data_IF_715671590001
#
_entry.id   IF_715671590001
#
_cell.length_a   1.000
_cell.length_b   1.000
_cell.length_c   1.000
_cell.angle_alpha   90.00
_cell.angle_beta   90.00
_cell.angle_gamma   90.00
#
_symmetry.space_group_name_H-M   'P 1'
#
loop_
_entity.id
_entity.type
_entity.pdbx_description
1 polymer ?
#
# COMPACT_ATOMS: atom_id res chain seq x y z
N UNK A 1 -3.64 -5.69 0.71
CA UNK A 1 -3.34 -5.13 1.51
C UNK A 1 -4.10 -5.18 2.85
N UNK A 2 -5.46 -4.84 3.52
CA UNK A 2 -5.80 -5.34 4.22
C UNK A 2 -6.46 -6.41 4.57
N UNK A 3 -6.68 -7.38 3.67
CA UNK A 3 -6.53 -8.85 3.54
C UNK A 3 -5.47 -9.68 4.05
N UNK A 4 -4.27 -9.38 3.49
CA UNK A 4 -3.02 -9.68 4.08
C UNK A 4 -2.29 -9.43 4.97
N UNK A 5 -3.07 -8.57 5.79
CA UNK A 5 -2.58 -8.11 7.21
C UNK A 5 -3.76 -8.43 8.29
N UNK A 6 -5.03 -8.28 8.33
CA UNK A 6 -6.22 -7.88 8.69
C UNK A 6 -6.55 -9.60 8.75
N UNK A 7 -6.43 -9.74 7.49
CA UNK A 7 -7.09 -11.52 7.60
C UNK A 7 -6.04 -12.38 8.46
N UNK A 8 -4.91 -12.16 7.63
CA UNK A 8 -3.65 -12.94 8.31
C UNK A 8 -3.76 -13.09 9.79
N UNK A 9 -3.86 -11.93 10.34
CA UNK A 9 -3.33 -11.25 11.81
C UNK A 9 -5.15 -12.20 12.55
N UNK A 10 -6.53 -12.17 11.72
CA UNK A 10 -7.36 -12.67 12.24
C UNK A 10 -7.53 -14.36 11.98
N UNK A 11 -6.71 -14.87 11.40
CA UNK A 11 -6.59 -16.24 11.22
C UNK A 11 -5.31 -16.89 11.90
N UNK A 12 -4.57 -16.19 12.38
CA UNK A 12 -3.40 -16.56 13.67
C UNK A 12 -3.88 -16.18 14.81
N UNK A 13 -3.85 -14.69 15.26
CA UNK A 13 -4.19 -14.63 16.51
C UNK A 13 -5.48 -14.09 17.22
N UNK A 14 -6.42 -14.33 16.02
CA UNK A 14 -8.18 -14.14 16.17
C UNK A 14 -8.39 -12.97 16.80
N UNK A 15 -8.80 -12.49 18.16
CA UNK A 15 -9.33 -11.24 18.79
C UNK A 15 -8.02 -10.46 18.85
N UNK A 16 -8.01 -8.80 18.55
CA UNK A 16 -9.46 -8.29 18.26
C UNK A 16 -9.58 -8.66 16.56
N UNK A 17 -8.54 -8.88 15.65
CA UNK A 17 -8.47 -8.60 14.56
C UNK A 17 -9.53 -9.18 13.55
N UNK A 18 -9.81 -10.55 13.39
CA UNK A 18 -10.96 -11.33 13.03
C UNK A 18 -12.19 -10.20 13.12
N UNK A 19 -12.52 -9.24 13.67
CA UNK A 19 -13.37 -8.28 14.00
C UNK A 19 -13.53 -7.22 12.62
N UNK A 20 -12.14 -6.98 12.17
CA UNK A 20 -11.97 -6.31 10.97
C UNK A 20 -12.07 -6.67 9.69
N UNK A 21 -13.51 -6.28 9.23
CA UNK A 21 -13.78 -6.99 7.98
C UNK A 21 -12.73 -6.17 7.36
N UNK A 22 -11.99 -6.47 6.02
CA UNK A 22 -11.04 -5.89 5.11
C UNK A 22 -11.81 -5.50 3.82
N UNK A 23 -12.79 -5.96 3.48
CA UNK A 23 -13.52 -5.38 2.74
C UNK A 23 -14.20 -3.39 2.89
N UNK A 24 -14.06 -3.13 3.92
CA UNK A 24 -14.15 -1.82 3.84
C UNK A 24 -13.27 -0.80 3.64
N UNK A 25 -11.79 -1.55 3.32
CA UNK A 25 -10.63 -0.81 2.87
C UNK A 25 -10.79 -0.63 1.65
N UNK A 26 -11.62 -1.30 0.51
CA UNK A 26 -12.17 -0.56 -0.91
C UNK A 26 -12.59 0.93 -1.16
N UNK A 27 -13.00 1.20 -0.36
CA UNK A 27 -13.72 2.58 0.05
C UNK A 27 -12.27 3.21 -0.66
N UNK A 28 -10.98 2.83 0.08
CA UNK A 28 -9.85 3.63 -0.21
C UNK A 28 -9.20 4.21 -1.28
N UNK A 29 -9.58 2.49 -2.50
CA UNK A 29 -8.61 2.73 -3.51
C UNK A 29 -9.10 3.77 -4.43
N UNK A 30 -8.00 4.24 -5.63
CA UNK A 30 -8.10 5.34 -6.21
C UNK A 30 -7.88 6.76 -5.11
N UNK A 31 -7.39 6.52 -4.21
CA UNK A 31 -7.09 8.18 -3.42
C UNK A 31 -8.16 8.62 -2.66
N UNK A 32 -9.40 7.17 -2.46
CA UNK A 32 -10.49 7.55 -1.69
C UNK A 32 -11.23 8.28 -2.27
N UNK A 33 -11.43 7.75 -3.83
CA UNK A 33 -12.14 8.21 -5.42
C UNK A 33 -11.79 10.10 -5.59
N UNK A 34 -11.17 9.99 -4.36
CA UNK A 34 -10.90 11.52 -5.16
C UNK A 34 -9.43 12.20 -5.45
N UNK A 35 -9.00 11.17 -5.96
CA UNK A 35 -7.34 11.12 -6.31
C UNK A 35 -6.20 11.53 -5.10
N UNK A 36 -6.43 11.50 -3.72
CA UNK A 36 -5.70 11.71 -2.90
C UNK A 36 -5.01 10.84 -2.36
N UNK A 37 -4.63 11.00 -1.07
CA UNK A 37 -4.06 9.93 -0.45
C UNK A 37 -3.49 8.54 -1.15
N UNK A 38 -2.33 8.06 -1.35
CA UNK A 38 -2.73 6.77 -1.83
C UNK A 38 -3.25 5.77 -1.38
N UNK A 39 -4.19 4.72 -1.48
CA UNK A 39 -4.80 3.94 -0.88
C UNK A 39 -3.94 3.18 0.16
N UNK A 40 -2.91 3.08 -0.97
CA UNK A 40 -2.25 1.58 -0.06
C UNK A 40 -1.45 2.31 1.11
N UNK A 41 -1.17 3.44 1.00
CA UNK A 41 -1.18 4.30 2.37
C UNK A 41 -1.48 4.70 3.19
N UNK A 42 -3.08 5.01 3.20
CA UNK A 42 -3.82 5.38 4.24
C UNK A 42 -4.48 3.73 4.67
N UNK A 43 -4.33 2.58 4.20
CA UNK A 43 -4.71 1.44 5.12
C UNK A 43 -3.54 0.94 5.45
N UNK A 44 -2.05 1.05 5.09
CA UNK A 44 -0.93 1.07 5.66
C UNK A 44 -1.01 1.54 7.02
N UNK A 45 -1.62 2.90 7.37
CA UNK A 45 -1.39 4.19 8.24
C UNK A 45 -2.03 3.04 9.24
N UNK A 46 -3.48 2.68 8.92
CA UNK A 46 -4.28 1.90 10.08
C UNK A 46 -3.79 0.68 10.63
N UNK A 47 -2.99 -0.03 9.60
CA UNK A 47 -2.34 -1.39 9.76
C UNK A 47 -1.25 -1.23 10.97
N UNK A 48 -0.69 -0.14 10.93
CA UNK A 48 0.40 0.20 11.88
C UNK A 48 -0.15 0.68 13.25
N UNK A 49 -1.14 1.49 12.73
CA UNK A 49 -1.83 2.23 14.18
C UNK A 49 -2.99 1.17 14.57
N UNK A 50 -3.02 -0.17 14.58
CA UNK A 50 -3.71 -1.01 14.74
C UNK A 50 -2.74 -2.09 16.29
N UNK A 51 -1.33 -1.90 15.75
CA UNK A 51 -0.51 -2.83 16.32
C UNK A 51 0.75 -1.54 17.44
N UNK A 52 0.75 -0.86 17.03
CA UNK A 52 1.67 0.12 17.06
C UNK A 52 1.10 1.38 18.34
N UNK A 53 1.33 1.79 19.37
CA UNK A 53 1.26 2.64 20.41
C UNK A 53 1.31 4.22 19.79
N UNK A 54 0.44 5.14 19.61
CA UNK A 54 0.19 6.12 18.78
C UNK A 54 1.05 6.77 18.71
N UNK A 55 2.36 7.28 19.17
CA UNK A 55 3.31 8.18 19.42
C UNK A 55 4.26 7.64 18.24
N UNK A 56 4.77 6.13 18.88
CA UNK A 56 5.70 5.29 17.85
C UNK A 56 4.75 5.31 16.36
N UNK A 57 3.73 4.98 16.17
CA UNK A 57 3.01 4.84 14.89
C UNK A 57 3.12 5.89 14.02
N UNK A 58 2.73 7.01 14.57
CA UNK A 58 3.18 8.64 13.69
C UNK A 58 4.76 8.57 12.99
N UNK A 59 5.48 8.20 13.78
CA UNK A 59 7.07 7.48 13.37
C UNK A 59 7.48 6.27 12.44
N UNK A 60 6.58 5.80 12.36
CA UNK A 60 6.66 4.25 11.45
C UNK A 60 6.03 4.48 10.26
N UNK A 61 5.01 5.38 10.56
CA UNK A 61 3.99 5.92 9.25
C UNK A 61 4.69 7.22 8.05
N UNK A 62 5.84 7.73 8.73
CA UNK A 62 6.26 8.73 8.62
C UNK A 62 7.48 7.99 7.66
N UNK A 63 8.11 6.89 8.15
CA UNK A 63 9.46 6.08 7.52
C UNK A 63 8.79 5.45 6.43
N UNK A 64 7.59 5.06 6.14
CA UNK A 64 7.06 4.52 5.15
C UNK A 64 6.59 5.42 4.15
N UNK A 65 5.89 6.83 5.04
CA UNK A 65 5.77 7.57 3.45
C UNK A 65 6.48 7.86 2.95
N UNK A 66 7.63 8.32 3.61
CA UNK A 66 8.67 8.74 2.72
C UNK A 66 9.96 7.77 2.09
N UNK A 67 9.80 6.53 2.45
CA UNK A 67 9.73 5.17 1.25
C UNK A 67 9.24 5.51 -0.01
N UNK A 68 7.91 5.29 0.24
CA UNK A 68 7.31 5.19 -0.79
C UNK A 68 7.51 6.33 -2.03
N UNK A 69 7.62 7.43 -1.68
CA UNK A 69 8.32 8.77 -2.65
C UNK A 69 9.24 8.38 -3.47
N UNK A 70 10.25 7.72 -2.57
CA UNK A 70 11.53 7.17 -3.29
C UNK A 70 11.90 5.97 -3.91
N UNK A 71 10.98 4.79 -3.45
CA UNK A 71 10.60 3.88 -4.20
C UNK A 71 10.32 3.89 -5.36
N UNK A 72 10.77 2.73 -6.55
CA UNK A 72 10.43 2.45 -7.82
C UNK A 72 9.49 1.62 -8.07
N UNK A 73 7.85 1.81 -7.92
CA UNK A 73 7.49 0.94 -8.18
C UNK A 73 6.69 0.14 -9.72
N UNK A 74 6.25 -1.10 -9.95
CA UNK A 74 5.91 -1.88 -8.53
C UNK A 74 7.44 -3.15 -8.92
N UNK A 75 7.86 -3.47 -7.85
CA UNK A 75 9.01 -4.61 -7.49
C UNK A 75 8.07 -5.96 -8.05
N UNK A 76 7.10 -6.25 -6.90
CA UNK A 76 6.59 -7.52 -7.07
C UNK A 76 5.49 -7.33 -7.43
N UNK A 77 5.06 -7.78 -9.27
CA UNK A 77 3.94 -7.49 -10.01
C UNK A 77 4.29 -8.98 -10.86
N UNK A 78 3.76 -10.23 -10.16
CA UNK A 78 4.08 -11.37 -10.84
C UNK A 78 2.98 -11.64 -12.14
N UNK A 79 1.91 -11.06 -12.08
CA UNK A 79 0.69 -11.28 -13.20
C UNK A 79 1.63 -10.39 -14.81
N UNK A 80 2.26 -9.52 -14.46
CA UNK A 80 2.92 -8.71 -15.97
C UNK A 80 4.61 -8.85 -15.67
N UNK A 81 4.87 -9.78 -15.05
CA UNK A 81 6.20 -10.12 -14.69
C UNK A 81 7.38 -9.48 -16.29
N UNK A 82 8.25 -8.53 -15.69
CA UNK A 82 9.33 -7.84 -16.58
C UNK A 82 8.68 -7.44 -17.44
N UNK A 83 7.05 -6.78 -17.49
CA UNK A 83 6.65 -6.06 -18.81
C UNK A 83 6.16 -4.64 -18.16
N UNK A 84 6.08 -4.53 -17.21
CA UNK A 84 5.75 -2.93 -16.32
C UNK A 84 6.89 -2.30 -16.47
N UNK A 85 6.76 -1.02 -16.90
CA UNK A 85 7.61 -0.02 -16.14
C UNK A 85 7.67 0.38 -15.20
N UNK A 86 8.56 0.57 -14.20
CA UNK A 86 9.02 0.78 -12.80
C UNK A 86 8.74 2.70 -12.44
N UNK A 87 8.15 2.85 -11.68
CA UNK A 87 8.77 4.51 -11.48
C UNK A 87 8.17 4.85 -9.87
N UNK A 88 9.23 5.76 -9.92
CA UNK A 88 9.05 6.85 -8.44
C UNK A 88 7.93 7.87 -8.43
N UNK A 89 6.92 7.47 -7.47
CA UNK A 89 5.93 8.62 -7.65
C UNK A 89 6.32 10.36 -7.02
N UNK A 90 7.37 10.12 -6.21
CA UNK A 90 7.64 11.79 -5.57
C UNK A 90 6.72 12.19 -4.57
N UNK A 91 5.56 11.72 -4.17
CA UNK A 91 4.42 12.87 -3.70
C UNK A 91 3.64 11.35 -3.45
N UNK A 92 2.77 11.92 -2.23
CA UNK A 92 1.68 10.70 -1.57
C UNK A 92 0.62 10.33 -2.51
N UNK A 93 -0.08 11.64 -3.33
CA UNK A 93 -1.08 11.26 -3.97
C UNK A 93 -0.87 10.02 -4.77
N UNK A 94 -2.35 9.60 -5.03
CA UNK A 94 -2.76 8.55 -5.94
C UNK A 94 -2.92 9.35 -7.28
N UNK A 95 -2.99 10.51 -7.60
CA UNK A 95 -2.82 11.18 -8.87
C UNK A 95 -1.65 10.71 -9.52
N UNK A 96 -0.54 11.58 -8.68
CA UNK A 96 0.83 11.50 -9.38
C UNK A 96 1.09 10.07 -9.18
N UNK A 97 1.45 9.02 -8.42
CA UNK A 97 2.06 7.77 -8.54
C UNK A 97 1.51 7.14 -9.79
N UNK A 98 -0.08 7.52 -9.75
CA UNK A 98 -0.49 6.35 -10.73
C UNK A 98 -0.13 6.99 -12.30
N UNK A 99 -0.72 8.88 -12.47
CA UNK A 99 -0.83 9.38 -13.69
C UNK A 99 0.90 9.49 -14.05
N UNK A 100 1.61 9.43 -13.19
CA UNK A 100 2.80 9.34 -13.81
C UNK A 100 3.29 7.62 -14.84
N UNK A 101 2.95 6.87 -14.03
CA UNK A 101 2.87 5.43 -14.63
C UNK A 101 1.92 5.48 -15.89
N UNK A 102 0.96 5.54 -15.98
CA UNK A 102 -0.38 5.45 -17.13
C UNK A 102 0.42 6.72 -18.35
N UNK A 103 1.70 7.60 -17.89
CA UNK A 103 1.69 8.46 -18.96
C UNK A 103 3.18 7.33 -19.45
N UNK A 104 4.08 6.89 -19.04
CA UNK A 104 5.27 5.98 -19.24
C UNK A 104 4.58 4.43 -20.11
N UNK A 105 3.81 4.20 -19.29
CA UNK A 105 3.03 3.20 -20.12
C UNK A 105 2.23 3.11 -21.34
N UNK A 106 1.44 4.72 -21.69
CA UNK A 106 0.92 4.72 -22.40
C UNK A 106 -0.63 4.23 -22.65
N UNK A 107 -0.85 4.40 -20.81
CA UNK A 107 -2.18 3.55 -20.69
C UNK A 107 -3.40 4.24 -19.97
N UNK A 108 -4.40 4.22 -20.10
CA UNK A 108 -5.65 4.49 -19.74
C UNK A 108 -6.07 4.28 -18.25
N UNK A 109 -6.55 4.97 -17.37
CA UNK A 109 -7.00 4.71 -16.25
C UNK A 109 -8.09 3.22 -16.09
N UNK A 110 -8.74 2.94 -17.07
CA UNK A 110 -9.80 1.99 -16.63
C UNK A 110 -8.92 0.67 -17.29
N UNK A 111 -7.66 0.82 -17.72
CA UNK A 111 -6.74 -0.14 -18.11
C UNK A 111 -6.35 -1.33 -17.29
N UNK A 112 -6.44 -2.84 -17.84
CA UNK A 112 -5.83 -4.12 -16.77
C UNK A 112 -4.53 -3.76 -16.16
N UNK A 113 -3.37 -3.40 -16.83
CA UNK A 113 -1.97 -3.04 -16.49
C UNK A 113 -1.95 -2.06 -15.44
N UNK A 114 -2.70 -0.91 -15.65
CA UNK A 114 -2.97 -0.07 -14.98
C UNK A 114 -3.39 -0.24 -13.43
N UNK A 115 -4.26 -1.37 -13.52
CA UNK A 115 -4.75 -1.74 -12.36
C UNK A 115 -3.67 -3.26 -11.36
N UNK A 116 -2.91 -3.78 -12.50
CA UNK A 116 -2.01 -4.68 -11.62
C UNK A 116 -1.05 -3.91 -10.93
N UNK A 117 -0.82 -2.66 -11.94
CA UNK A 117 0.55 -1.90 -11.35
C UNK A 117 0.14 -1.32 -9.73
N UNK A 118 -0.96 -0.95 -9.80
CA UNK A 118 -1.77 -0.29 -8.59
C UNK A 118 -1.87 -2.05 -7.33
N UNK A 119 -2.39 -2.86 -7.86
CA UNK A 119 -1.98 -3.88 -7.27
C UNK A 119 -0.83 -4.62 -6.38
N UNK A 120 0.43 -4.11 -7.20
CA UNK A 120 1.72 -4.25 -6.95
C UNK A 120 2.49 -3.42 -6.23
N UNK A 121 1.85 -2.12 -6.54
CA UNK A 121 2.25 -0.60 -5.54
C UNK A 121 1.57 -1.58 -3.97
N UNK A 122 0.69 -1.66 -3.87
CA UNK A 122 -0.30 -2.31 -2.05
C UNK A 122 0.71 -3.37 -2.08
N UNK A 123 1.07 -4.45 -2.71
CA UNK A 123 1.55 -5.09 -2.29
C UNK A 123 3.07 -5.10 -1.66
N UNK A 124 4.11 -4.14 -2.65
CA UNK A 124 5.34 -3.46 -1.97
C UNK A 124 5.09 -2.74 -0.54
N UNK A 125 4.38 -1.58 -0.74
CA UNK A 125 3.98 -1.33 0.56
C UNK A 125 3.49 -2.34 1.51
N UNK A 126 2.70 -2.85 1.20
CA UNK A 126 2.55 -3.92 2.52
C UNK A 126 4.02 -4.54 2.80
N UNK A 127 4.53 -5.11 2.26
CA UNK A 127 5.89 -5.83 2.42
C UNK A 127 6.80 -4.54 3.13
N UNK A 128 7.11 -3.60 2.87
CA UNK A 128 7.09 -2.75 3.49
C UNK A 128 6.99 -2.27 4.84
N UNK A 129 5.70 -2.01 4.91
CA UNK A 129 5.17 -1.83 6.50
C UNK A 129 5.22 -3.09 7.19
N UNK A 130 5.32 -4.27 6.64
CA UNK A 130 5.68 -5.45 7.59
C UNK A 130 7.23 -5.37 8.17
N UNK A 131 8.12 -5.01 7.13
CA UNK A 131 9.62 -4.99 7.60
C UNK A 131 9.78 -3.79 8.85
N UNK A 132 8.99 -2.55 8.58
CA UNK A 132 8.96 -1.84 9.20
C UNK A 132 8.43 -2.29 10.70
N UNK A 133 7.05 -2.78 11.01
CA UNK A 133 6.68 -3.34 11.98
C UNK A 133 7.40 -4.68 12.34
N UNK A 134 8.21 -5.46 11.88
CA UNK A 134 8.90 -6.48 12.44
C UNK A 134 10.47 -5.68 13.48
N UNK A 135 10.68 -4.65 12.49
CA UNK A 135 12.04 -4.05 13.24
C UNK A 135 11.85 -3.35 14.64
N UNK A 136 10.26 -3.07 14.41
CA UNK A 136 9.37 -2.59 15.47
C UNK A 136 9.59 -3.37 16.75
N UNK A 137 8.76 -4.48 16.19
CA UNK A 137 8.81 -5.83 17.17
C UNK A 137 9.77 -6.48 17.60
N UNK A 138 10.95 -6.25 16.75
CA UNK A 138 12.42 -6.93 17.20
C UNK A 138 12.00 -8.66 16.82
N UNK A 139 11.35 -8.88 15.43
CA UNK A 139 10.75 -10.15 14.99
C UNK A 139 11.70 -10.07 13.50
#
# INVERSE_FOLDING_TARGET
>A
MAEGFFGELGEKAGYPFRQINPATFKSYAGGYGLATLCGSLGVAAVCIGSVVPPDDAKKLIAELFNWYKDFSFPEYQPEYEGQLKKTVAESYLCSDSVGKFMHEMNVGYKDPIRKARCAGTAADTTRKMVEILNKYHGV
#
